data_IF_079726912246
#
_entry.id   IF_079726912246
#
_cell.length_a   1.000
_cell.length_b   1.000
_cell.length_c   1.000
_cell.angle_alpha   90.00
_cell.angle_beta   90.00
_cell.angle_gamma   90.00
#
_symmetry.space_group_name_H-M   'P 1'
#
loop_
_entity.id
_entity.type
_entity.pdbx_description
1 polymer ?
#
# COMPACT_ATOMS: atom_id res chain seq x y z
N UNK A 1 -8.54 11.19 -23.57
CA UNK A 1 -8.15 10.34 -21.81
C UNK A 1 -8.52 11.67 -21.12
N UNK A 2 -9.27 11.78 -19.90
CA UNK A 2 -8.74 12.95 -18.87
C UNK A 2 -7.58 12.99 -18.18
N UNK A 3 -6.68 14.25 -17.69
CA UNK A 3 -5.57 14.03 -17.51
C UNK A 3 -5.83 13.96 -16.27
N UNK A 4 -5.59 13.29 -15.01
CA UNK A 4 -5.43 12.15 -13.50
C UNK A 4 -5.95 13.21 -13.12
N UNK A 5 -5.19 14.42 -12.70
CA UNK A 5 -5.68 15.33 -12.29
C UNK A 5 -7.60 16.12 -12.07
N UNK A 6 -7.81 15.98 -13.80
CA UNK A 6 -9.08 16.02 -13.59
C UNK A 6 -10.47 14.88 -13.24
N UNK A 7 -9.56 13.24 -13.48
CA UNK A 7 -10.69 12.62 -12.92
C UNK A 7 -10.80 12.76 -11.25
N UNK A 8 -10.16 13.16 -10.59
CA UNK A 8 -10.09 13.62 -9.14
C UNK A 8 -10.99 14.43 -8.93
N UNK A 9 -11.34 15.24 -9.65
CA UNK A 9 -12.12 16.36 -9.49
C UNK A 9 -13.58 16.00 -9.43
N UNK A 10 -13.78 15.19 -10.42
CA UNK A 10 -15.35 14.30 -10.93
C UNK A 10 -15.83 13.72 -9.54
N UNK A 11 -14.69 12.89 -9.22
CA UNK A 11 -14.97 11.86 -8.06
C UNK A 11 -15.08 13.04 -6.70
N UNK A 12 -14.74 13.88 -6.51
CA UNK A 12 -14.39 14.38 -5.74
C UNK A 12 -16.11 15.43 -5.58
N UNK A 13 -16.56 15.89 -6.42
CA UNK A 13 -18.27 16.82 -6.79
C UNK A 13 -18.75 15.97 -6.78
N UNK A 14 -19.07 14.29 -6.96
CA UNK A 14 -19.59 13.02 -6.94
C UNK A 14 -19.63 12.55 -5.13
N UNK A 15 -18.68 12.68 -4.49
CA UNK A 15 -18.28 11.75 -3.19
C UNK A 15 -19.56 11.74 -2.76
N UNK A 16 -19.86 12.75 -2.22
CA UNK A 16 -21.40 12.28 -1.18
C UNK A 16 -22.44 11.45 -2.00
N UNK A 17 -22.72 11.17 -3.30
CA UNK A 17 -23.13 10.27 -3.52
C UNK A 17 -22.79 9.00 -4.40
N UNK A 18 -21.64 8.65 -4.57
CA UNK A 18 -20.99 7.16 -4.36
C UNK A 18 -20.98 6.95 -3.21
N UNK A 19 -20.85 7.34 -2.05
CA UNK A 19 -20.80 7.21 -0.47
C UNK A 19 -21.97 6.77 -0.56
N UNK A 20 -23.32 7.78 0.06
CA UNK A 20 -24.70 7.24 -0.45
C UNK A 20 -24.93 5.57 -0.82
N UNK A 21 -24.54 5.40 -2.62
CA UNK A 21 -24.90 4.11 -2.77
C UNK A 21 -24.09 3.01 -2.83
N UNK A 22 -22.86 3.40 -1.74
CA UNK A 22 -22.21 2.53 -1.36
C UNK A 22 -22.43 2.10 -0.46
N UNK A 23 -23.18 2.68 0.57
CA UNK A 23 -24.23 2.40 2.14
C UNK A 23 -25.31 1.67 1.53
N UNK A 24 -25.89 1.78 0.65
CA UNK A 24 -27.05 1.08 0.13
C UNK A 24 -26.74 -0.10 -0.81
N UNK A 25 -25.41 -0.86 -0.87
CA UNK A 25 -24.86 -1.79 -1.45
C UNK A 25 -24.48 -1.82 -2.15
N UNK A 26 -24.43 -0.65 -3.24
CA UNK A 26 -24.02 -0.70 -4.75
C UNK A 26 -22.86 -0.71 -5.09
N UNK A 27 -22.36 -1.77 -6.33
CA UNK A 27 -21.15 -2.01 -6.66
C UNK A 27 -20.69 -0.48 -7.28
N UNK A 28 -18.95 -0.63 -6.80
CA UNK A 28 -18.52 0.48 -7.92
C UNK A 28 -18.97 0.50 -9.33
N UNK A 29 -19.15 -0.57 -10.21
CA UNK A 29 -19.53 -1.03 -11.31
C UNK A 29 -20.77 0.53 -11.75
N UNK A 30 -22.06 -0.33 -10.83
CA UNK A 30 -23.21 0.51 -10.85
C UNK A 30 -23.02 1.71 -10.27
N UNK A 31 -22.50 2.30 -9.47
CA UNK A 31 -22.22 3.64 -9.31
C UNK A 31 -21.85 4.64 -10.27
N UNK A 32 -21.05 3.54 -11.02
CA UNK A 32 -20.23 4.35 -12.53
C UNK A 32 -21.77 4.63 -13.40
N UNK A 33 -22.39 3.69 -13.74
CA UNK A 33 -23.10 3.79 -14.36
C UNK A 33 -24.80 4.05 -14.18
N UNK A 34 -24.73 4.92 -12.82
CA UNK A 34 -26.05 5.62 -12.33
C UNK A 34 -25.29 7.09 -12.23
N UNK A 35 -24.01 7.34 -12.00
CA UNK A 35 -23.64 9.18 -11.94
C UNK A 35 -23.45 9.30 -13.12
N UNK A 36 -24.01 9.99 -13.87
CA UNK A 36 -23.78 10.22 -15.93
C UNK A 36 -22.71 11.27 -15.31
N UNK A 37 -22.51 12.36 -14.51
CA UNK A 37 -20.91 12.78 -14.56
C UNK A 37 -19.86 12.26 -14.31
N UNK A 38 -19.51 11.07 -13.78
CA UNK A 38 -18.90 10.19 -13.88
C UNK A 38 -18.49 9.38 -15.11
N UNK A 39 -19.65 8.31 -15.97
CA UNK A 39 -19.90 8.09 -16.70
C UNK A 39 -19.40 9.07 -18.14
N UNK A 40 -19.87 9.95 -18.17
CA UNK A 40 -19.12 10.90 -19.40
C UNK A 40 -17.76 11.46 -19.73
N UNK A 41 -17.71 11.50 -18.46
CA UNK A 41 -16.62 12.42 -18.06
C UNK A 41 -15.30 11.61 -17.62
N UNK A 42 -15.01 10.29 -17.15
CA UNK A 42 -13.99 9.45 -16.98
C UNK A 42 -14.62 8.09 -17.34
N UNK A 43 -13.38 7.13 -17.39
CA UNK A 43 -13.43 5.72 -17.42
C UNK A 43 -13.31 4.78 -16.18
N UNK A 44 -14.25 4.37 -15.94
CA UNK A 44 -14.41 2.74 -14.68
C UNK A 44 -12.83 2.85 -13.70
N UNK A 45 -11.88 2.57 -15.03
CA UNK A 45 -10.56 2.97 -14.55
C UNK A 45 -9.76 3.61 -13.89
N UNK A 46 -10.54 4.58 -14.29
CA UNK A 46 -10.18 6.02 -13.73
C UNK A 46 -10.78 6.36 -12.22
N UNK A 47 -12.04 6.11 -12.30
CA UNK A 47 -12.70 6.26 -11.23
C UNK A 47 -12.10 4.55 -9.74
N UNK A 48 -12.02 3.56 -10.28
CA UNK A 48 -11.72 2.88 -9.42
C UNK A 48 -10.01 2.79 -8.77
N UNK A 49 -9.15 3.54 -9.57
CA UNK A 49 -7.96 4.29 -9.01
C UNK A 49 -7.89 4.86 -7.67
N UNK A 50 -9.30 6.43 -8.61
CA UNK A 50 -8.88 6.98 -7.49
C UNK A 50 -9.95 7.14 -5.94
N UNK A 51 -10.84 5.80 -6.23
CA UNK A 51 -11.60 5.96 -4.90
C UNK A 51 -10.29 4.87 -4.28
N UNK A 52 -9.86 3.96 -4.62
CA UNK A 52 -8.42 3.58 -3.95
C UNK A 52 -7.41 4.18 -3.13
N UNK A 53 -6.91 5.34 -3.88
CA UNK A 53 -6.23 6.28 -3.73
C UNK A 53 -6.79 7.04 -2.70
N UNK A 54 -8.06 7.50 -2.72
CA UNK A 54 -8.59 8.44 -1.66
C UNK A 54 -9.00 7.34 -0.60
N UNK A 55 -9.18 6.32 -0.53
CA UNK A 55 -9.69 5.21 0.62
C UNK A 55 -11.09 5.38 0.91
N UNK A 56 -11.88 5.93 -0.54
CA UNK A 56 -13.02 6.32 -0.46
C UNK A 56 -14.12 5.08 0.26
N UNK A 57 -14.25 3.99 -0.35
CA UNK A 57 -15.06 3.19 -0.12
C UNK A 57 -14.49 2.06 0.87
N UNK A 58 -13.19 2.06 1.66
CA UNK A 58 -12.85 1.13 2.58
C UNK A 58 -13.27 1.67 4.30
N UNK A 59 -14.79 1.34 4.15
CA UNK A 59 -14.74 1.22 6.19
C UNK A 59 -13.70 0.49 6.90
N UNK A 60 -12.61 0.83 6.51
CA UNK A 60 -11.51 0.88 7.96
C UNK A 60 -12.19 1.34 8.89
N UNK A 61 -12.73 0.95 10.10
CA UNK A 61 -13.49 0.93 11.31
C UNK A 61 -11.85 1.65 11.75
N UNK A 62 -11.54 3.03 11.58
CA UNK A 62 -10.60 3.86 12.38
C UNK A 62 -10.44 2.69 13.84
N UNK A 63 -9.49 2.01 13.65
CA UNK A 63 -8.49 1.77 15.07
C UNK A 63 -8.48 3.11 15.44
N UNK A 64 -9.71 3.38 16.42
CA UNK A 64 -8.85 4.52 17.42
C UNK A 64 -7.82 3.99 17.86
N UNK A 65 -6.69 5.10 18.36
CA UNK A 65 -5.02 5.27 18.32
C UNK A 65 -5.41 4.64 20.06
N UNK A 66 -5.73 3.15 20.32
CA UNK A 66 -5.56 2.72 21.54
C UNK A 66 -3.98 2.61 22.07
N UNK A 67 -3.55 3.42 22.46
CA UNK A 67 -2.36 3.48 23.38
C UNK A 67 -1.72 1.76 23.81
N UNK A 68 -0.58 1.35 23.19
CA UNK A 68 0.06 0.29 24.29
C UNK A 68 -0.67 -1.11 24.33
N UNK A 69 -0.82 -2.46 23.61
CA UNK A 69 -0.48 -3.38 23.97
C UNK A 69 0.40 -4.34 23.27
N UNK A 70 1.70 -4.42 23.87
CA UNK A 70 2.65 -5.44 23.24
C UNK A 70 1.84 -6.65 22.92
N UNK A 71 1.36 -7.26 22.13
CA UNK A 71 1.30 -9.09 22.11
C UNK A 71 2.51 -9.45 21.28
N UNK A 72 3.30 -10.52 22.69
CA UNK A 72 4.24 -10.93 22.24
C UNK A 72 3.72 -12.85 21.28
N UNK A 73 4.36 -12.96 20.91
CA UNK A 73 4.43 -13.78 20.35
C UNK A 73 6.15 -14.43 20.49
N UNK A 74 6.49 -15.12 21.50
CA UNK A 74 7.83 -16.13 21.98
C UNK A 74 7.76 -16.78 21.21
N UNK A 75 9.08 -17.02 19.95
CA UNK A 75 10.12 -18.29 19.75
C UNK A 75 11.04 -17.92 20.19
N UNK A 76 11.84 -18.30 20.75
CA UNK A 76 13.34 -18.47 21.52
C UNK A 76 14.12 -19.01 19.95
N UNK A 77 15.22 -18.33 19.77
CA UNK A 77 16.73 -18.56 20.15
C UNK A 77 17.16 -17.17 19.35
N UNK A 78 17.91 -15.82 19.88
CA UNK A 78 19.17 -15.58 19.84
C UNK A 78 19.14 -13.95 20.31
N UNK A 79 20.01 -14.06 21.43
CA UNK A 79 20.12 -12.68 22.70
C UNK A 79 20.15 -11.64 21.87
N UNK A 80 18.90 -10.77 21.75
CA UNK A 80 18.86 -9.50 21.06
C UNK A 80 19.69 -8.67 21.60
N UNK A 81 20.95 -8.30 21.04
CA UNK A 81 21.50 -7.09 21.72
C UNK A 81 20.82 -5.96 21.89
N UNK A 82 20.60 -5.37 22.90
CA UNK A 82 20.25 -4.03 23.05
C UNK A 82 19.92 -2.97 21.71
N UNK A 83 18.80 -3.10 21.05
CA UNK A 83 18.67 -2.42 19.91
C UNK A 83 19.57 -0.72 20.19
N UNK A 84 20.62 -0.59 20.05
CA UNK A 84 21.31 0.97 20.68
C UNK A 84 20.34 1.90 19.55
N UNK A 85 20.05 2.87 20.21
CA UNK A 85 19.26 4.15 19.42
C UNK A 85 20.29 4.79 18.66
N UNK A 86 20.43 4.08 17.08
CA UNK A 86 21.28 4.73 16.32
C UNK A 86 20.88 5.73 15.66
N UNK A 87 21.29 6.63 14.92
CA UNK A 87 21.39 7.47 14.46
C UNK A 87 20.88 7.24 12.51
N UNK A 88 19.91 7.98 12.01
CA UNK A 88 20.13 7.36 10.87
C UNK A 88 21.57 7.01 10.00
N UNK A 89 22.39 8.36 10.16
CA UNK A 89 23.81 8.17 9.68
C UNK A 89 24.43 7.17 9.81
N UNK A 90 24.60 6.49 11.15
CA UNK A 90 24.81 5.05 11.45
C UNK A 90 25.04 4.14 11.18
N UNK A 91 22.97 3.94 11.12
CA UNK A 91 22.11 2.84 10.28
C UNK A 91 22.67 2.47 8.74
N UNK A 92 22.93 3.95 8.16
CA UNK A 92 23.73 3.57 6.60
C UNK A 92 25.11 3.41 6.48
N UNK A 93 25.80 3.54 7.44
CA UNK A 93 27.29 3.30 7.62
C UNK A 93 27.36 2.08 7.49
N UNK A 94 26.47 1.29 9.03
CA UNK A 94 26.49 -0.09 8.70
C UNK A 94 25.98 -0.96 7.92
N UNK A 95 25.32 -0.56 7.16
CA UNK A 95 24.38 -0.86 5.78
C UNK A 95 25.53 -0.73 4.89
N UNK A 96 26.41 -0.10 4.68
CA UNK A 96 26.97 -0.32 3.69
C UNK A 96 28.34 -1.13 3.78
N UNK A 97 28.96 -1.11 5.15
CA UNK A 97 30.04 -1.74 6.23
C UNK A 97 29.27 -3.52 5.90
N UNK A 98 28.41 -3.56 6.16
CA UNK A 98 27.64 -5.57 6.00
C UNK A 98 26.87 -5.42 5.11
N UNK A 99 27.38 -4.87 3.39
CA UNK A 99 26.68 -5.20 2.60
C UNK A 99 27.26 -6.50 1.81
N UNK A 100 26.63 -7.62 1.89
CA UNK A 100 27.50 -9.22 1.23
C UNK A 100 27.34 -8.66 -0.35
N UNK A 101 29.08 -9.24 -0.84
CA UNK A 101 28.95 -8.74 -2.12
C UNK A 101 28.07 -9.47 -3.30
N UNK A 102 27.55 -8.68 -4.30
CA UNK A 102 26.81 -9.45 -5.42
C UNK A 102 27.19 -10.32 -5.84
N UNK A 103 28.56 -11.05 -6.13
CA UNK A 103 28.84 -12.44 -6.60
C UNK A 103 29.75 -12.83 -5.36
N UNK A 104 29.64 -14.23 -5.20
CA UNK A 104 30.35 -15.05 -4.37
C UNK A 104 30.43 -16.01 -5.17
N UNK A 105 32.04 -16.76 -5.83
CA UNK A 105 31.92 -18.02 -6.21
C UNK A 105 31.92 -18.80 -5.09
N UNK A 106 31.20 -20.08 -5.33
CA UNK A 106 31.37 -21.50 -4.91
C UNK A 106 32.05 -22.21 -5.66
N UNK A 107 33.36 -22.60 -5.68
CA UNK A 107 34.06 -24.05 -6.36
C UNK A 107 33.74 -24.98 -5.91
N UNK A 108 32.89 -25.31 -5.09
CA UNK A 108 31.84 -26.66 -4.79
C UNK A 108 31.17 -26.77 -5.42
N UNK A 109 30.21 -25.87 -6.03
CA UNK A 109 28.84 -26.14 -7.69
C UNK A 109 30.10 -26.55 -8.50
N UNK A 110 30.40 -28.11 -8.38
CA UNK A 110 30.57 -28.34 -9.95
C UNK A 110 29.55 -28.41 -10.50
N UNK A 111 29.45 -27.36 -11.76
CA UNK A 111 29.25 -26.51 -12.89
C UNK A 111 27.45 -27.06 -13.10
N UNK A 112 26.85 -26.94 -12.23
CA UNK A 112 25.26 -27.55 -12.17
C UNK A 112 24.44 -26.45 -12.76
N UNK A 113 25.03 -25.33 -12.82
CA UNK A 113 24.33 -23.78 -12.90
C UNK A 113 24.49 -23.36 -13.73
N UNK A 114 24.96 -24.15 -15.21
CA UNK A 114 25.06 -24.13 -16.78
C UNK A 114 24.48 -25.13 -17.62
N UNK A 115 22.89 -24.88 -17.52
CA UNK A 115 22.08 -25.34 -18.86
C UNK A 115 21.11 -24.64 -18.91
#
# INVERSE_FOLDING_TARGET
MAVRHLAKRYVLQSKEKILEMHEQAYTLKEIFAEIPELNQNISYQSLSRVCLQMDLLNKKKSKEITSKEEVETQEITSNPEPKKEMTNAERNLEKLTNRKPKFSYDPHTKGKDFY
#
